data_IF_900404197914
#
_entry.id   IF_900404197914
#
_cell.length_a   1.000
_cell.length_b   1.000
_cell.length_c   1.000
_cell.angle_alpha   90.00
_cell.angle_beta   90.00
_cell.angle_gamma   90.00
#
_symmetry.space_group_name_H-M   'P 1'
#
loop_
_entity.id
_entity.type
_entity.pdbx_description
1 polymer ?
#
# COMPACT_ATOMS: atom_id res chain seq x y z
N UNK A 1 -25.57 -13.17 -11.71
CA UNK A 1 -25.31 -12.48 -10.07
C UNK A 1 -24.87 -13.11 -9.15
N UNK A 2 -23.38 -13.03 -9.14
CA UNK A 2 -22.39 -14.20 -8.16
C UNK A 2 -22.27 -13.46 -7.18
N UNK A 3 -22.46 -13.38 -6.00
CA UNK A 3 -22.37 -13.48 -4.17
C UNK A 3 -21.10 -12.03 -4.24
N UNK A 4 -21.39 -11.09 -4.21
CA UNK A 4 -20.28 -9.45 -4.06
C UNK A 4 -20.66 -9.92 -2.58
N UNK A 5 -19.68 -11.26 -1.85
CA UNK A 5 -19.19 -11.13 -0.37
C UNK A 5 -18.80 -9.95 -0.01
N UNK A 6 -20.04 -9.81 1.25
CA UNK A 6 -19.40 -8.14 1.77
C UNK A 6 -18.23 -8.34 2.05
N UNK A 7 -17.04 -7.38 1.74
CA UNK A 7 -15.34 -7.99 2.43
C UNK A 7 -15.61 -6.61 3.17
N UNK A 8 -15.28 -6.61 4.63
CA UNK A 8 -15.38 -5.49 5.49
C UNK A 8 -13.85 -5.02 5.40
N UNK A 9 -14.02 -3.72 4.88
CA UNK A 9 -12.96 -2.66 4.78
C UNK A 9 -11.87 -3.55 5.25
N UNK A 10 -10.38 -3.45 4.47
CA UNK A 10 -9.37 -3.89 5.22
C UNK A 10 -8.72 -2.92 6.04
N UNK A 11 -8.29 -2.77 7.47
CA UNK A 11 -8.24 -1.95 7.91
C UNK A 11 -6.72 -1.15 7.66
N UNK A 12 -5.95 -2.18 7.26
CA UNK A 12 -4.61 -1.80 6.80
C UNK A 12 -4.27 -2.10 5.52
N UNK A 13 -3.74 -2.02 4.15
CA UNK A 13 -2.95 -2.01 3.14
C UNK A 13 -1.86 -1.87 2.85
N UNK A 14 -1.07 -3.46 2.91
CA UNK A 14 0.66 -3.07 2.73
C UNK A 14 0.63 -3.38 0.70
N UNK A 15 1.34 -1.91 0.72
CA UNK A 15 1.45 -2.05 -0.77
C UNK A 15 3.05 -2.04 -1.36
N UNK A 16 3.52 -3.28 -2.67
CA UNK A 16 5.08 -2.88 -3.03
C UNK A 16 4.73 -3.08 -4.30
N UNK A 17 5.67 -2.64 -4.80
CA UNK A 17 6.11 -2.14 -5.96
C UNK A 17 5.12 -1.95 -7.31
N UNK A 18 4.92 -1.28 -7.55
CA UNK A 18 3.87 -0.30 -9.53
C UNK A 18 4.86 -0.76 -10.35
N UNK A 19 5.91 -1.40 -10.77
CA UNK A 19 6.10 -1.48 -11.66
C UNK A 19 5.57 -3.33 -13.23
N UNK A 20 3.98 -2.71 -13.28
CA UNK A 20 3.93 -4.30 -14.47
C UNK A 20 3.04 -3.45 -14.93
N UNK A 21 2.75 -3.45 -16.58
CA UNK A 21 1.78 -3.10 -17.18
C UNK A 21 0.35 -3.71 -16.77
N UNK A 22 -0.34 -3.23 -17.11
CA UNK A 22 -2.16 -4.12 -16.58
C UNK A 22 -2.17 -5.44 -17.20
N UNK A 23 -1.09 -5.94 -17.94
CA UNK A 23 -1.79 -7.49 -18.20
C UNK A 23 -0.97 -8.60 -17.82
N UNK A 24 -0.49 -8.28 -16.81
CA UNK A 24 -0.01 -9.38 -16.66
C UNK A 24 0.47 -9.72 -15.16
N UNK A 25 -0.61 -10.08 -14.24
CA UNK A 25 -1.06 -10.50 -13.13
C UNK A 25 -1.77 -11.72 -13.01
N UNK A 26 -1.96 -13.16 -13.52
CA UNK A 26 -2.43 -14.38 -13.04
C UNK A 26 -2.37 -14.24 -11.68
N UNK A 27 -3.70 -14.27 -11.32
CA UNK A 27 -4.26 -14.36 -10.06
C UNK A 27 -3.25 -15.13 -8.93
N UNK A 28 -2.63 -14.76 -8.19
CA UNK A 28 -2.15 -16.06 -7.16
C UNK A 28 -1.61 -15.01 -6.14
N UNK A 29 -1.82 -15.27 -4.73
CA UNK A 29 -1.31 -14.22 -3.99
C UNK A 29 -0.23 -15.70 -3.31
N UNK A 30 0.62 -15.26 -3.09
CA UNK A 30 1.55 -16.38 -2.63
C UNK A 30 1.18 -16.53 -0.77
N UNK A 31 1.69 -17.20 -0.61
CA UNK A 31 1.46 -17.90 1.10
C UNK A 31 0.96 -16.64 1.73
N UNK A 32 -0.41 -16.38 2.74
CA UNK A 32 -0.87 -15.63 3.34
C UNK A 32 0.06 -15.26 4.29
N UNK A 33 -0.24 -14.05 5.49
CA UNK A 33 0.73 -13.71 6.22
C UNK A 33 0.55 -14.96 7.79
N UNK A 34 1.71 -15.11 8.33
CA UNK A 34 1.78 -16.23 9.42
C UNK A 34 0.75 -16.09 10.42
N UNK A 35 -0.08 -15.18 10.59
CA UNK A 35 -1.15 -14.72 12.11
C UNK A 35 -2.53 -15.35 11.66
N UNK A 36 -2.21 -15.28 10.12
CA UNK A 36 -3.88 -15.53 9.38
C UNK A 36 -4.89 -14.14 9.44
N UNK A 37 -3.97 -13.27 9.72
CA UNK A 37 -4.60 -11.57 9.78
C UNK A 37 -4.47 -10.90 8.95
N UNK A 38 -5.04 -11.05 7.54
CA UNK A 38 -5.46 -10.49 6.44
C UNK A 38 -5.04 -11.69 5.05
N UNK A 39 -5.37 -10.75 4.12
CA UNK A 39 -5.29 -11.88 2.90
C UNK A 39 -4.05 -11.24 1.77
N UNK A 40 -3.26 -12.18 1.33
CA UNK A 40 -2.73 -11.98 0.36
C UNK A 40 -2.95 -12.06 -1.14
N UNK A 41 -2.81 -10.65 -2.00
CA UNK A 41 -3.49 -10.90 -3.49
C UNK A 41 -1.96 -10.89 -4.48
N UNK A 42 -1.82 -10.95 -5.54
CA UNK A 42 -1.00 -10.55 -6.44
C UNK A 42 -1.44 -9.35 -7.04
N UNK A 43 -2.68 -8.92 -7.04
CA UNK A 43 -3.22 -8.14 -7.49
C UNK A 43 -3.83 -7.27 -6.98
N UNK A 44 -4.20 -5.68 -6.99
CA UNK A 44 -5.12 -5.00 -5.81
C UNK A 44 -5.45 -3.49 -6.77
N UNK A 45 -6.98 -3.53 -6.83
CA UNK A 45 -7.00 -2.31 -7.82
C UNK A 45 -6.87 -1.14 -6.93
N UNK A 46 -5.92 -0.27 -6.37
CA UNK A 46 -5.46 0.82 -5.28
C UNK A 46 -6.81 1.73 -5.60
N UNK A 47 -7.18 1.96 -6.78
CA UNK A 47 -8.05 3.14 -7.01
C UNK A 47 -9.56 2.52 -6.19
N UNK A 48 -9.90 1.75 -6.09
CA UNK A 48 -10.98 0.31 -5.75
C UNK A 48 -10.78 0.43 -4.41
N UNK A 49 -9.52 -0.14 -3.49
CA UNK A 49 -9.30 -0.35 -2.70
C UNK A 49 -8.87 0.87 -1.50
N UNK A 50 -8.10 2.09 -2.36
CA UNK A 50 -7.62 2.87 -0.70
C UNK A 50 -8.60 3.62 -0.16
N UNK A 51 -9.88 4.35 -1.12
CA UNK A 51 -11.14 4.47 -0.03
C UNK A 51 -11.78 3.85 1.09
N UNK A 52 -11.57 2.62 0.84
CA UNK A 52 -12.17 1.74 2.31
C UNK A 52 -11.26 1.76 2.99
N UNK A 53 -9.95 2.06 2.54
CA UNK A 53 -8.73 1.44 3.58
C UNK A 53 -8.69 3.02 4.71
N UNK A 54 -8.38 2.30 6.10
CA UNK A 54 -8.11 3.25 7.40
C UNK A 54 -6.45 3.44 7.22
N UNK A 55 -5.64 2.70 6.56
CA UNK A 55 -4.21 3.12 6.48
C UNK A 55 -3.54 2.06 5.23
N UNK A 56 -2.87 3.03 4.70
CA UNK A 56 -2.00 2.69 3.82
C UNK A 56 -0.35 2.45 4.28
N UNK A 57 0.18 1.08 4.11
CA UNK A 57 1.83 1.26 4.18
C UNK A 57 2.23 0.45 2.68
N UNK A 58 3.24 1.44 2.24
CA UNK A 58 3.95 1.43 1.15
C UNK A 58 5.46 1.52 1.07
N UNK A 59 6.47 1.51 0.16
CA UNK A 59 7.67 1.54 -0.01
C UNK A 59 8.10 3.27 -0.76
N UNK A 60 6.63 4.06 -0.56
CA UNK A 60 6.95 5.27 -1.31
C UNK A 60 7.17 5.44 -2.59
N UNK A 61 6.49 4.99 -3.70
CA UNK A 61 6.23 4.88 -5.00
C UNK A 61 5.08 6.10 -5.26
N UNK A 62 5.50 7.10 -6.24
CA UNK A 62 4.69 8.31 -6.35
C UNK A 62 3.43 7.70 -6.75
N UNK A 63 3.08 7.17 -7.52
CA UNK A 63 1.68 6.32 -8.19
C UNK A 63 0.79 5.99 -7.11
N UNK A 64 1.70 5.45 -5.90
CA UNK A 64 0.96 4.62 -4.82
C UNK A 64 0.66 6.08 -3.92
N UNK A 65 1.82 7.21 -3.55
CA UNK A 65 1.59 7.99 -2.70
C UNK A 65 -0.18 9.17 -3.50
N UNK A 66 0.11 9.45 -4.98
CA UNK A 66 -0.52 10.09 -5.44
C UNK A 66 -1.91 9.73 -5.09
N UNK A 67 -1.90 8.11 -5.21
CA UNK A 67 -3.65 7.31 -5.40
C UNK A 67 -3.72 7.90 -3.84
N UNK A 68 -3.37 7.22 -2.58
CA UNK A 68 -3.75 7.40 -1.64
C UNK A 68 -3.65 8.60 -0.82
N UNK A 69 -3.53 9.91 -1.36
CA UNK A 69 -3.61 11.25 -1.03
C UNK A 69 -4.85 11.42 -1.77
N UNK A 70 -5.31 11.06 -3.34
CA UNK A 70 -6.15 11.77 -3.80
C UNK A 70 -7.31 10.91 -2.98
N UNK A 71 -7.29 9.72 -2.18
CA UNK A 71 -8.61 8.83 -1.26
C UNK A 71 -8.36 9.47 0.11
N UNK A 72 -7.72 10.45 0.31
CA UNK A 72 -7.80 10.78 1.77
C UNK A 72 -7.10 9.93 2.82
N UNK A 73 -6.40 9.28 2.15
CA UNK A 73 -6.14 8.07 3.36
C UNK A 73 -4.67 8.16 4.17
N UNK A 74 -4.41 8.31 5.55
CA UNK A 74 -3.49 7.94 5.83
C UNK A 74 -2.35 7.14 5.70
N UNK A 75 -1.07 7.70 5.29
CA UNK A 75 -0.01 6.78 4.74
C UNK A 75 1.36 6.54 5.71
N UNK A 76 1.92 5.51 5.85
CA UNK A 76 3.07 4.73 6.20
C UNK A 76 4.14 5.01 5.39
N UNK A 77 5.15 5.80 4.93
CA UNK A 77 6.10 5.21 4.00
C UNK A 77 7.73 4.68 4.55
N UNK A 78 7.62 3.20 4.22
CA UNK A 78 8.91 2.91 4.20
C UNK A 78 10.06 2.60 3.04
N UNK A 79 10.73 3.73 2.56
CA UNK A 79 11.43 3.83 1.77
C UNK A 79 12.72 2.93 1.67
N UNK A 80 12.65 2.56 0.32
CA UNK A 80 13.86 1.09 0.10
C UNK A 80 15.15 2.19 -0.69
N UNK A 81 14.71 2.85 -1.58
CA UNK A 81 15.64 3.51 -2.60
C UNK A 81 15.47 5.06 -2.94
N UNK A 82 16.26 5.62 -3.55
CA UNK A 82 16.17 7.13 -4.61
C UNK A 82 15.33 8.11 -4.04
N UNK A 83 14.18 8.23 -5.03
CA UNK A 83 13.52 9.18 -4.61
C UNK A 83 12.19 9.42 -3.27
N UNK A 84 12.07 7.33 -3.40
CA UNK A 84 11.27 7.11 -2.49
C UNK A 84 11.09 8.33 -0.93
N UNK A 85 12.97 8.62 -0.49
CA UNK A 85 13.60 8.69 0.49
C UNK A 85 12.89 10.39 0.98
N UNK A 86 12.63 11.29 -0.32
CA UNK A 86 12.58 12.37 -0.58
C UNK A 86 11.61 12.97 -0.41
N UNK A 87 10.49 11.70 -1.38
CA UNK A 87 9.13 11.87 -1.37
C UNK A 87 8.27 11.65 0.56
N UNK A 88 8.81 10.42 0.86
CA UNK A 88 8.69 10.26 2.42
C UNK A 88 9.06 11.29 3.29
N UNK A 89 10.29 12.06 3.09
CA UNK A 89 10.51 13.38 3.81
C UNK A 89 9.54 14.34 3.62
N UNK A 90 8.99 14.78 2.61
CA UNK A 90 8.06 15.62 1.81
C UNK A 90 6.39 15.40 2.43
N UNK A 91 6.33 14.42 2.45
CA UNK A 91 5.30 13.72 3.06
C UNK A 91 5.03 14.09 4.62
N UNK A 92 6.37 13.82 5.37
CA UNK A 92 6.35 14.11 6.82
C UNK A 92 5.97 15.40 6.88
N UNK A 93 6.58 16.10 6.56
CA UNK A 93 6.94 17.87 6.28
C UNK A 93 5.60 18.49 6.58
N UNK A 94 4.71 17.71 4.95
CA UNK A 94 3.48 17.96 4.88
C UNK A 94 2.13 18.02 6.05
N UNK A 95 2.53 17.23 6.95
CA UNK A 95 1.93 16.28 7.58
C UNK A 95 1.03 15.63 6.78
N UNK A 96 0.41 15.07 5.78
CA UNK A 96 0.46 14.14 4.93
C UNK A 96 0.48 12.69 5.41
N UNK A 97 1.52 11.85 6.28
CA UNK A 97 2.13 10.52 5.98
C UNK A 97 3.12 10.90 6.85
N UNK A 98 3.78 9.34 7.23
CA UNK A 98 4.28 9.17 8.23
C UNK A 98 5.94 8.25 7.68
N UNK A 99 7.10 8.75 7.26
CA UNK A 99 8.50 7.83 7.07
C UNK A 99 8.96 7.32 8.14
N UNK A 100 8.82 5.93 7.69
CA UNK A 100 9.31 5.12 8.61
C UNK A 100 10.74 4.30 8.15
N UNK A 101 11.83 4.36 9.07
CA UNK A 101 13.38 3.89 8.68
C UNK A 101 13.74 2.62 9.38
N UNK A 102 14.28 1.51 9.12
CA UNK A 102 14.58 0.40 10.10
C UNK A 102 15.62 1.35 10.97
N UNK A 103 16.12 0.74 11.81
CA UNK A 103 17.23 0.68 12.53
C UNK A 103 17.61 -0.19 12.40
N UNK A 104 19.34 -0.65 12.03
CA UNK A 104 19.91 -2.09 11.78
C UNK A 104 19.59 -3.05 12.99
N UNK A 105 19.02 -3.53 13.05
CA UNK A 105 18.97 -4.26 14.90
C UNK A 105 20.28 -5.26 14.33
N UNK A 106 21.46 -4.75 14.48
CA UNK A 106 22.30 -5.31 15.10
C UNK A 106 22.61 -6.37 15.70
#
# INVERSE_FOLDING_TARGET
>A
MSDAGLFEPPRTVFGGFPFYPSAAVEAGGGPGPPNGLGEHVGFAPFEELFPRSALVVHHGGIGTIALALAAGVPQIVRPMMGAQFDLGNRMQRLGVGRMITGECVT
#
